data_IF_558729988851
#
_entry.id   IF_558729988851
#
_cell.length_a   1.000
_cell.length_b   1.000
_cell.length_c   1.000
_cell.angle_alpha   90.00
_cell.angle_beta   90.00
_cell.angle_gamma   90.00
#
_symmetry.space_group_name_H-M   'P 1'
#
loop_
_entity.id
_entity.type
_entity.pdbx_description
1 polymer ?
#
# COMPACT_ATOMS: atom_id res chain seq x y z
N UNK A 1 -4.68 -15.18 -27.91
CA UNK A 1 -3.59 -14.21 -27.63
C UNK A 1 -4.65 -12.26 -28.12
N UNK A 2 -4.18 -11.71 -27.83
CA UNK A 2 -4.83 -10.28 -28.02
C UNK A 2 -3.86 -9.46 -27.90
N UNK A 3 -3.85 -8.07 -28.62
CA UNK A 3 -3.18 -6.82 -28.93
C UNK A 3 -3.64 -5.86 -28.31
N UNK A 4 -2.47 -5.31 -27.22
CA UNK A 4 -2.73 -4.03 -26.66
C UNK A 4 -3.06 -3.05 -27.51
N UNK A 5 -2.39 -2.82 -28.52
CA UNK A 5 -2.63 -1.47 -29.37
C UNK A 5 -2.61 -2.01 -31.24
N UNK A 6 -3.58 -2.67 -31.50
CA UNK A 6 -4.03 -3.20 -32.71
C UNK A 6 -3.20 -2.49 -34.13
N UNK A 7 -3.36 -0.62 -33.83
CA UNK A 7 -2.86 0.31 -34.76
C UNK A 7 -1.59 -0.42 -35.13
N UNK A 8 -0.93 -0.44 -34.22
CA UNK A 8 0.40 -1.33 -34.37
C UNK A 8 0.64 -1.74 -35.37
N UNK A 9 -0.22 -3.01 -36.18
CA UNK A 9 -0.06 -3.41 -37.35
C UNK A 9 -0.08 -2.33 -38.42
N UNK A 10 -0.16 -1.39 -38.43
CA UNK A 10 -0.17 -0.49 -39.35
C UNK A 10 1.47 -0.32 -39.73
N UNK A 11 2.39 -0.79 -39.02
CA UNK A 11 3.54 -0.64 -38.81
C UNK A 11 4.12 -1.97 -40.30
N UNK A 12 3.39 -2.83 -40.48
CA UNK A 12 3.94 -3.67 -41.52
C UNK A 12 3.66 -3.10 -43.08
N UNK A 13 3.09 -1.82 -43.10
CA UNK A 13 3.35 -1.25 -44.40
C UNK A 13 4.60 -0.63 -44.47
N UNK A 14 5.40 -0.88 -43.51
CA UNK A 14 6.91 -0.33 -43.64
C UNK A 14 7.88 -1.57 -44.43
N UNK A 15 7.18 -2.86 -44.27
CA UNK A 15 7.61 -4.06 -45.45
C UNK A 15 8.29 -3.63 -47.20
N UNK A 16 6.81 -2.75 -47.18
CA UNK A 16 7.35 -2.47 -48.66
C UNK A 16 8.58 -1.75 -48.88
N UNK A 17 9.22 -1.05 -48.01
CA UNK A 17 10.28 -0.48 -48.39
C UNK A 17 11.62 -1.53 -48.23
N UNK A 18 11.82 -2.62 -48.33
CA UNK A 18 12.61 -3.30 -48.52
C UNK A 18 12.54 -3.83 -49.69
N UNK A 19 11.32 -4.39 -49.61
CA UNK A 19 10.83 -5.01 -50.98
C UNK A 19 10.76 -4.16 -52.09
N UNK A 20 10.80 -2.93 -52.28
CA UNK A 20 10.38 -1.81 -52.99
C UNK A 20 11.72 -1.86 -53.37
N UNK A 21 12.65 -1.52 -52.85
CA UNK A 21 14.70 -1.60 -52.76
C UNK A 21 15.09 -2.36 -53.08
N UNK A 22 14.30 -3.68 -53.01
CA UNK A 22 15.00 -4.80 -53.91
C UNK A 22 14.76 -5.12 -55.22
N UNK A 23 13.42 -4.74 -55.18
CA UNK A 23 13.12 -4.55 -56.81
C UNK A 23 13.20 -3.85 -57.40
N UNK A 24 13.67 -2.54 -56.66
CA UNK A 24 14.42 -0.95 -57.50
C UNK A 24 15.95 -1.16 -57.63
N UNK A 25 16.77 -2.42 -57.33
CA UNK A 25 17.78 -2.55 -57.15
C UNK A 25 18.52 -3.42 -58.71
N UNK A 26 18.63 -2.45 -59.44
CA UNK A 26 19.57 -3.23 -61.40
C UNK A 26 21.29 -3.53 -60.66
N UNK A 27 21.18 -4.69 -61.65
CA UNK A 27 22.82 -5.37 -61.58
C UNK A 27 23.16 -3.97 -62.13
N UNK A 28 24.22 -3.25 -61.36
CA UNK A 28 25.22 -2.96 -61.87
C UNK A 28 26.12 -3.85 -62.50
N UNK A 29 26.19 -3.43 -64.07
CA UNK A 29 27.00 -4.62 -64.80
C UNK A 29 28.09 -3.48 -64.97
N UNK A 30 29.15 -3.90 -64.19
CA UNK A 30 30.35 -3.41 -64.11
C UNK A 30 31.16 -3.09 -65.34
N UNK A 31 31.37 -2.42 -66.54
CA UNK A 31 31.68 -2.70 -67.74
C UNK A 31 33.16 -3.02 -67.36
N UNK A 32 33.47 -4.02 -67.52
CA UNK A 32 34.80 -4.80 -67.66
C UNK A 32 35.86 -4.58 -68.56
N UNK A 33 36.50 -4.09 -69.20
CA UNK A 33 37.13 -3.43 -70.38
C UNK A 33 37.88 -4.77 -70.49
N UNK A 34 37.55 -5.74 -71.44
CA UNK A 34 38.43 -7.24 -71.93
C UNK A 34 38.62 -6.53 -73.55
N UNK A 35 39.89 -6.85 -73.77
CA UNK A 35 40.79 -6.65 -75.19
C UNK A 35 40.26 -7.17 -76.13
N UNK A 36 39.07 -8.66 -76.13
CA UNK A 36 39.35 -9.26 -77.18
C UNK A 36 37.61 -9.24 -77.67
N UNK A 37 37.64 -8.07 -77.54
CA UNK A 37 35.52 -7.50 -78.14
C UNK A 37 35.94 -7.70 -79.81
N UNK A 38 36.70 -7.36 -80.26
CA UNK A 38 36.93 -7.49 -81.70
C UNK A 38 36.14 -8.76 -82.87
N UNK A 39 36.61 -10.12 -81.72
CA UNK A 39 36.18 -11.33 -82.37
C UNK A 39 34.77 -12.20 -81.97
N UNK A 40 34.69 -11.26 -80.84
CA UNK A 40 32.94 -10.85 -80.56
C UNK A 40 31.94 -10.73 -81.34
N UNK A 41 31.30 -11.78 -82.05
CA UNK A 41 29.69 -11.38 -83.08
C UNK A 41 28.68 -11.21 -81.52
N UNK A 42 28.07 -10.05 -81.70
CA UNK A 42 26.87 -9.64 -80.97
C UNK A 42 25.77 -9.88 -82.03
N UNK A 43 25.67 -11.46 -80.99
CA UNK A 43 24.26 -12.51 -81.22
C UNK A 43 23.41 -12.57 -79.83
N UNK A 44 23.56 -12.15 -78.78
CA UNK A 44 22.90 -12.11 -77.50
C UNK A 44 21.90 -11.06 -77.51
N UNK A 45 20.62 -10.82 -77.20
CA UNK A 45 19.87 -9.92 -76.46
C UNK A 45 19.96 -9.85 -74.85
N UNK A 46 20.48 -8.57 -74.28
CA UNK A 46 20.81 -9.40 -72.62
C UNK A 46 19.11 -9.52 -72.17
N UNK A 47 18.92 -10.51 -71.99
CA UNK A 47 17.66 -11.09 -71.17
C UNK A 47 17.52 -10.72 -69.95
N UNK A 48 16.71 -9.40 -70.03
CA UNK A 48 16.73 -9.42 -68.01
C UNK A 48 16.10 -10.31 -67.63
N UNK A 49 16.68 -11.06 -66.93
CA UNK A 49 16.67 -12.14 -66.10
C UNK A 49 16.28 -11.72 -64.17
N UNK A 50 15.49 -11.30 -63.53
CA UNK A 50 15.10 -11.49 -62.34
C UNK A 50 15.84 -12.18 -61.75
N UNK A 51 17.45 -12.45 -61.07
CA UNK A 51 17.66 -13.81 -60.53
C UNK A 51 17.47 -12.42 -58.53
N UNK A 52 16.60 -13.42 -58.10
CA UNK A 52 16.68 -12.98 -56.42
C UNK A 52 17.89 -13.34 -55.86
N UNK A 53 18.88 -12.70 -56.10
CA UNK A 53 20.05 -13.23 -55.49
C UNK A 53 19.98 -11.89 -54.20
N UNK A 54 20.74 -13.33 -52.73
CA UNK A 54 20.04 -12.57 -51.52
C UNK A 54 18.52 -12.72 -51.17
N UNK A 55 18.18 -13.80 -51.57
CA UNK A 55 16.49 -13.84 -51.00
C UNK A 55 16.63 -14.30 -49.65
N UNK A 56 17.15 -15.12 -48.61
CA UNK A 56 17.28 -15.22 -47.43
C UNK A 56 17.65 -13.52 -46.69
N UNK A 57 18.66 -13.05 -47.13
CA UNK A 57 18.46 -11.71 -46.44
C UNK A 57 17.67 -10.69 -46.72
N UNK A 58 16.63 -10.59 -47.96
CA UNK A 58 15.37 -10.44 -47.59
C UNK A 58 14.39 -10.99 -47.14
N UNK A 59 14.12 -11.78 -46.46
CA UNK A 59 13.48 -12.69 -45.55
C UNK A 59 14.27 -11.84 -44.31
N UNK A 60 15.18 -11.76 -43.91
CA UNK A 60 15.47 -11.40 -42.50
C UNK A 60 15.04 -9.86 -42.68
N UNK A 61 15.48 -9.12 -43.06
CA UNK A 61 14.75 -8.18 -42.99
C UNK A 61 13.25 -7.85 -42.97
N UNK A 62 12.85 -8.33 -43.61
CA UNK A 62 10.94 -8.83 -43.75
C UNK A 62 10.56 -8.64 -42.35
N UNK A 63 11.29 -10.18 -41.56
CA UNK A 63 10.83 -10.66 -40.39
C UNK A 63 11.45 -9.59 -39.12
N UNK A 64 12.46 -8.97 -39.48
CA UNK A 64 12.93 -7.13 -38.74
C UNK A 64 11.68 -6.63 -38.29
N UNK A 65 11.25 -6.16 -39.87
CA UNK A 65 10.21 -4.94 -39.36
C UNK A 65 8.71 -5.64 -39.32
N UNK A 66 9.05 -6.81 -39.53
CA UNK A 66 7.79 -7.67 -38.95
C UNK A 66 7.55 -7.93 -37.75
N UNK A 67 8.56 -8.22 -36.95
CA UNK A 67 9.18 -8.06 -35.46
C UNK A 67 8.62 -6.84 -34.60
N UNK A 68 9.66 -5.83 -35.36
CA UNK A 68 9.16 -4.65 -35.19
C UNK A 68 8.18 -3.97 -34.81
N UNK A 69 7.09 -4.61 -36.24
CA UNK A 69 5.37 -4.17 -36.13
C UNK A 69 4.80 -5.12 -35.06
N UNK A 70 5.20 -6.22 -34.73
CA UNK A 70 4.67 -6.85 -33.35
C UNK A 70 4.95 -6.29 -32.24
N UNK A 71 5.94 -5.77 -32.12
CA UNK A 71 6.57 -5.33 -31.15
C UNK A 71 5.43 -3.85 -30.53
N UNK A 72 5.42 -2.97 -31.44
CA UNK A 72 4.61 -2.04 -31.58
C UNK A 72 3.01 -2.47 -31.16
N UNK A 73 2.70 -3.32 -31.57
CA UNK A 73 1.65 -3.47 -31.62
C UNK A 73 0.99 -4.69 -29.89
N UNK A 74 1.78 -4.93 -29.33
CA UNK A 74 2.05 -5.36 -27.86
C UNK A 74 1.22 -6.64 -27.86
N UNK A 75 1.52 -7.61 -28.32
CA UNK A 75 0.89 -8.81 -28.09
C UNK A 75 0.97 -9.39 -26.38
N UNK A 76 -0.38 -10.16 -25.96
CA UNK A 76 -0.39 -10.65 -25.15
C UNK A 76 -0.98 -11.92 -25.28
N UNK A 77 -0.69 -13.10 -23.63
CA UNK A 77 -1.36 -13.94 -23.57
C UNK A 77 -2.49 -13.66 -22.47
N UNK A 78 -3.63 -14.00 -22.53
CA UNK A 78 -4.23 -14.20 -21.95
C UNK A 78 -3.78 -15.80 -20.70
N UNK A 79 -4.59 -15.59 -19.33
CA UNK A 79 -4.09 -16.72 -18.66
C UNK A 79 -4.77 -17.89 -18.95
N UNK A 80 -3.67 -19.05 -19.05
CA UNK A 80 -3.99 -20.29 -19.28
C UNK A 80 -5.38 -20.80 -18.57
N UNK A 81 -6.58 -21.67 -18.89
CA UNK A 81 -7.64 -22.19 -18.73
C UNK A 81 -7.67 -23.57 -17.20
N UNK A 82 -6.34 -23.15 -16.52
CA UNK A 82 -6.28 -24.53 -15.65
C UNK A 82 -5.46 -23.65 -14.53
N UNK A 83 -5.84 -23.17 -13.46
CA UNK A 83 -4.80 -22.27 -12.86
C UNK A 83 -4.66 -23.77 -11.62
N UNK A 84 -3.54 -23.99 -11.26
CA UNK A 84 -3.26 -24.80 -10.21
C UNK A 84 -3.96 -24.26 -8.61
N UNK A 85 -4.26 -24.79 -8.03
CA UNK A 85 -4.68 -24.53 -6.41
C UNK A 85 -3.37 -24.13 -5.65
N UNK A 86 -4.12 -22.71 -4.60
CA UNK A 86 -2.81 -22.16 -4.50
C UNK A 86 -3.09 -22.05 -2.95
N UNK A 87 -1.86 -22.10 -2.11
CA UNK A 87 -2.38 -21.91 -0.63
C UNK A 87 -1.87 -20.80 -0.10
N UNK A 88 -2.02 -19.99 1.03
CA UNK A 88 -1.35 -18.67 1.34
C UNK A 88 -1.07 -19.40 3.18
N UNK A 89 -0.19 -18.95 3.63
CA UNK A 89 0.41 -19.34 5.28
C UNK A 89 0.57 -18.17 5.96
N UNK A 90 0.21 -17.41 7.32
CA UNK A 90 0.54 -16.55 7.91
C UNK A 90 2.01 -16.94 8.17
N UNK A 91 2.64 -15.75 7.94
CA UNK A 91 4.27 -15.94 8.83
C UNK A 91 4.32 -16.14 9.98
N UNK A 92 3.15 -16.36 11.04
CA UNK A 92 3.31 -16.17 12.39
C UNK A 92 2.78 -17.73 12.70
N UNK A 93 2.94 -18.69 11.52
CA UNK A 93 2.31 -19.87 11.58
C UNK A 93 3.94 -20.69 11.36
N UNK A 94 4.38 -22.12 12.12
CA UNK A 94 4.76 -23.11 11.57
C UNK A 94 4.44 -23.68 10.00
N UNK A 95 4.64 -23.52 9.37
CA UNK A 95 5.08 -24.17 8.17
C UNK A 95 4.48 -26.17 8.06
N UNK A 96 5.50 -26.02 9.15
CA UNK A 96 5.25 -28.18 9.36
C UNK A 96 3.88 -28.40 9.99
N UNK A 97 2.89 -27.01 10.97
CA UNK A 97 1.70 -27.70 11.02
C UNK A 97 0.75 -27.35 10.05
N UNK A 98 1.11 -26.52 9.32
CA UNK A 98 -0.19 -26.62 8.08
C UNK A 98 0.26 -27.94 7.28
N UNK A 99 -1.13 -28.85 7.08
CA UNK A 99 -1.73 -29.63 6.19
C UNK A 99 -1.74 -29.41 4.89
N UNK A 100 -0.86 -29.53 4.14
CA UNK A 100 -0.96 -29.13 2.47
C UNK A 100 -0.67 -30.11 1.38
N UNK A 101 -1.10 -30.62 0.45
CA UNK A 101 -0.68 -31.20 -0.61
C UNK A 101 0.60 -30.72 -0.92
N UNK A 102 1.87 -31.06 -0.69
CA UNK A 102 3.00 -30.91 -1.18
C UNK A 102 3.12 -30.75 -2.57
N UNK A 103 2.46 -31.17 -3.59
CA UNK A 103 2.14 -30.64 -5.34
C UNK A 103 1.71 -29.20 -5.17
N UNK A 104 1.16 -28.67 -4.55
CA UNK A 104 0.32 -27.45 -4.40
C UNK A 104 1.10 -26.65 -4.15
N UNK A 105 1.28 -25.29 -5.15
CA UNK A 105 2.36 -24.30 -4.74
C UNK A 105 1.77 -23.39 -3.54
N UNK A 106 2.76 -24.05 -2.25
CA UNK A 106 2.39 -22.55 -1.02
C UNK A 106 3.61 -21.32 -1.01
N UNK A 107 2.85 -20.52 -0.45
CA UNK A 107 3.44 -19.51 -0.53
C UNK A 107 2.98 -18.88 0.69
N UNK A 108 3.90 -17.97 1.42
CA UNK A 108 3.86 -16.82 2.25
C UNK A 108 2.65 -16.36 1.96
N UNK A 109 2.11 -15.39 3.26
CA UNK A 109 0.94 -14.11 3.29
C UNK A 109 1.75 -13.06 3.70
N UNK A 110 2.75 -12.37 2.68
CA UNK A 110 3.71 -11.32 2.50
C UNK A 110 3.54 -10.79 1.05
N UNK A 111 4.14 -9.56 1.51
CA UNK A 111 4.29 -8.54 -0.44
C UNK A 111 4.83 -9.73 -1.05
N UNK A 112 4.47 -9.82 -2.74
CA UNK A 112 4.97 -10.47 -3.62
C UNK A 112 4.60 -12.30 -3.28
N UNK A 113 4.08 -12.69 -2.03
CA UNK A 113 3.70 -14.05 -1.86
C UNK A 113 4.97 -15.14 -2.52
N UNK A 114 6.36 -14.71 -1.45
CA UNK A 114 7.18 -15.58 -1.58
C UNK A 114 6.99 -17.08 -1.23
N UNK A 115 7.64 -17.91 -1.81
CA UNK A 115 7.90 -19.68 -1.51
C UNK A 115 7.34 -19.85 -0.33
N UNK A 116 7.11 -20.79 0.25
CA UNK A 116 7.12 -20.94 1.81
C UNK A 116 8.03 -21.90 2.22
N UNK A 117 8.74 -22.68 1.00
CA UNK A 117 10.41 -23.20 1.36
C UNK A 117 11.45 -22.12 1.77
N UNK A 118 11.33 -20.40 1.85
CA UNK A 118 12.19 -19.75 2.18
C UNK A 118 12.08 -19.14 3.72
N UNK A 119 12.70 -18.63 3.70
CA UNK A 119 12.67 -17.82 5.41
C UNK A 119 11.51 -17.22 5.89
N UNK A 120 11.15 -17.15 6.62
CA UNK A 120 9.90 -16.46 7.21
C UNK A 120 9.93 -15.13 7.14
N UNK A 121 9.42 -14.44 6.67
CA UNK A 121 8.90 -12.81 6.52
C UNK A 121 8.34 -11.85 7.68
N UNK A 122 8.40 -10.79 7.97
CA UNK A 122 7.73 -10.34 8.98
C UNK A 122 6.64 -10.70 9.21
N UNK A 123 5.98 -10.97 10.85
CA UNK A 123 4.82 -11.23 11.05
C UNK A 123 3.50 -9.96 10.97
N UNK A 124 3.75 -9.06 11.01
CA UNK A 124 3.10 -7.42 10.93
C UNK A 124 2.59 -7.39 9.29
N UNK A 125 1.79 -8.19 8.61
CA UNK A 125 1.23 -7.74 7.55
C UNK A 125 -0.16 -7.55 7.73
N UNK A 126 -0.24 -6.96 6.49
CA UNK A 126 -1.32 -6.13 6.31
C UNK A 126 -2.11 -7.23 5.17
N UNK A 127 -2.65 -8.13 6.12
CA UNK A 127 -3.82 -9.22 5.97
C UNK A 127 -4.81 -8.83 4.92
N UNK A 128 -5.82 -8.20 5.10
CA UNK A 128 -6.84 -8.02 4.37
C UNK A 128 -6.42 -7.39 2.89
N UNK A 129 -5.28 -6.57 2.51
CA UNK A 129 -5.43 -6.05 1.55
C UNK A 129 -4.20 -7.47 0.95
N UNK A 130 -3.20 -7.78 1.05
CA UNK A 130 -2.62 -9.55 0.48
C UNK A 130 -3.60 -10.33 0.25
N UNK A 131 -5.23 -10.09 0.90
CA UNK A 131 -6.41 -11.38 0.24
C UNK A 131 -6.50 -10.52 -1.18
N UNK A 132 -7.23 -9.41 -0.86
CA UNK A 132 -7.26 -9.51 -2.17
C UNK A 132 -5.98 -8.82 -3.28
N UNK A 133 -5.07 -8.04 -3.19
CA UNK A 133 -3.93 -8.62 -3.83
C UNK A 133 -4.17 -9.71 -4.58
N UNK A 134 -3.86 -10.95 -3.66
CA UNK A 134 -4.07 -12.64 -4.22
C UNK A 134 -5.47 -12.62 -5.06
N UNK A 135 -6.25 -11.77 -4.67
CA UNK A 135 -7.59 -11.65 -5.22
C UNK A 135 -7.34 -11.11 -6.50
N UNK A 136 -6.85 -10.09 -6.83
CA UNK A 136 -6.62 -9.62 -8.18
C UNK A 136 -5.86 -10.50 -9.24
N UNK A 137 -4.60 -10.73 -8.51
CA UNK A 137 -3.42 -11.52 -9.62
C UNK A 137 -3.84 -12.77 -10.07
N UNK A 138 -4.67 -13.77 -9.44
CA UNK A 138 -5.21 -15.05 -9.81
C UNK A 138 -5.78 -15.10 -10.42
N UNK A 139 -5.69 -16.32 -11.31
CA UNK A 139 -6.89 -16.61 -12.30
C UNK A 139 -8.24 -16.77 -11.65
N UNK A 140 -8.99 -16.35 -12.37
CA UNK A 140 -10.70 -16.72 -11.57
C UNK A 140 -10.87 -18.29 -11.57
N UNK A 141 -10.66 -18.83 -11.66
CA UNK A 141 -10.60 -20.69 -11.57
C UNK A 141 -9.54 -21.08 -10.38
N UNK A 142 -8.90 -20.27 -10.19
CA UNK A 142 -7.82 -21.01 -8.78
C UNK A 142 -8.89 -20.95 -7.31
N UNK A 143 -8.31 -22.11 -7.08
CA UNK A 143 -8.84 -22.81 -5.76
C UNK A 143 -7.52 -21.93 -4.77
N UNK A 144 -8.29 -21.48 -4.01
CA UNK A 144 -7.29 -20.43 -2.86
C UNK A 144 -7.77 -20.58 -1.42
N UNK A 145 -6.60 -21.22 -0.50
CA UNK A 145 -6.79 -21.89 0.86
C UNK A 145 -5.89 -20.48 1.39
N UNK A 146 -6.32 -20.88 2.57
CA UNK A 146 -5.42 -19.33 3.28
C UNK A 146 -5.46 -19.91 4.74
N UNK A 147 -4.10 -19.98 5.41
CA UNK A 147 -3.96 -20.26 6.54
C UNK A 147 -3.41 -19.31 7.93
N UNK A 148 -4.16 -18.72 8.94
CA UNK A 148 -4.19 -17.79 9.65
C UNK A 148 -4.09 -18.28 11.22
N UNK A 149 -3.55 -17.69 12.14
CA UNK A 149 -3.53 -18.34 13.79
C UNK A 149 -4.88 -17.56 13.69
N UNK A 150 -5.21 -17.96 15.19
CA UNK A 150 -6.71 -17.97 15.69
C UNK A 150 -6.68 -16.18 15.93
N UNK A 151 -6.45 -15.37 16.10
CA UNK A 151 -5.80 -14.04 16.19
C UNK A 151 -4.74 -13.19 15.45
N UNK A 152 -4.80 -12.25 14.85
CA UNK A 152 -4.00 -11.72 14.02
C UNK A 152 -4.53 -10.05 13.49
N UNK A 153 -3.49 -9.41 13.67
CA UNK A 153 -3.78 -8.16 13.16
C UNK A 153 -3.78 -7.74 11.60
N UNK A 154 -4.03 -6.72 10.79
CA UNK A 154 -3.72 -6.54 9.48
C UNK A 154 -5.29 -6.24 8.63
N UNK A 155 -5.94 -6.53 9.73
CA UNK A 155 -7.35 -6.65 8.64
C UNK A 155 -8.25 -4.86 8.58
N UNK A 156 -8.97 -4.75 7.89
CA UNK A 156 -9.62 -3.50 8.20
C UNK A 156 -11.20 -4.33 8.58
N UNK A 157 -11.47 -2.94 9.45
CA UNK A 157 -12.91 -3.18 10.07
C UNK A 157 -14.43 -3.67 9.38
N UNK A 158 -13.57 -4.55 8.53
CA UNK A 158 -14.91 -5.47 7.73
C UNK A 158 -14.39 -6.16 7.84
N UNK A 159 -15.06 -7.40 7.29
CA UNK A 159 -14.78 -9.01 6.44
C UNK A 159 -14.21 -8.61 5.07
N UNK A 160 -13.06 -9.06 4.71
CA UNK A 160 -12.81 -8.95 3.29
C UNK A 160 -13.46 -9.68 2.12
N UNK A 161 -14.16 -9.03 1.17
CA UNK A 161 -14.78 -8.79 -0.03
C UNK A 161 -13.93 -9.88 -0.77
N UNK A 162 -14.33 -10.59 -1.66
CA UNK A 162 -13.52 -11.48 -2.50
C UNK A 162 -14.34 -11.73 -4.08
N UNK A 163 -13.55 -12.47 -4.95
CA UNK A 163 -14.33 -12.67 -6.24
C UNK A 163 -14.45 -13.86 -6.45
N UNK A 164 -13.57 -14.69 -5.22
CA UNK A 164 -13.76 -16.18 -5.21
C UNK A 164 -14.05 -16.68 -3.53
N UNK A 165 -14.73 -18.21 -3.93
CA UNK A 165 -14.47 -18.97 -2.63
C UNK A 165 -13.19 -18.61 -1.93
N UNK A 166 -13.02 -18.77 -0.64
CA UNK A 166 -11.40 -19.16 0.12
C UNK A 166 -11.63 -20.07 0.97
N UNK A 167 -10.92 -21.15 0.95
CA UNK A 167 -10.62 -22.46 2.00
C UNK A 167 -10.16 -21.86 3.03
N UNK A 168 -10.45 -21.55 3.74
CA UNK A 168 -10.13 -20.57 5.25
C UNK A 168 -9.99 -21.23 6.28
N UNK A 169 -8.67 -21.76 6.84
CA UNK A 169 -8.33 -22.84 8.13
C UNK A 169 -7.66 -21.86 8.78
N UNK A 170 -8.25 -21.95 10.20
CA UNK A 170 -7.37 -21.46 11.48
C UNK A 170 -6.74 -22.50 12.29
N UNK A 171 -4.99 -22.52 12.55
CA UNK A 171 -4.79 -22.89 13.32
C UNK A 171 -4.88 -22.25 14.70
N UNK A 172 -5.44 -22.94 16.16
CA UNK A 172 -5.21 -22.34 17.23
C UNK A 172 -3.99 -22.45 17.33
N UNK A 173 -3.25 -21.25 17.27
CA UNK A 173 -1.95 -20.99 18.35
C UNK A 173 -2.17 -21.02 19.86
N UNK A 174 -1.28 -21.59 20.26
CA UNK A 174 -1.35 -21.00 21.88
C UNK A 174 -1.78 -20.00 22.34
N UNK A 175 -2.72 -19.57 22.76
CA UNK A 175 -3.09 -18.87 22.98
C UNK A 175 -2.06 -17.75 24.16
N UNK A 176 -1.60 -16.86 23.64
CA UNK A 176 -0.46 -15.60 24.05
C UNK A 176 -1.93 -15.51 25.41
N UNK A 177 -1.51 -15.29 26.74
CA UNK A 177 -2.09 -15.11 27.80
C UNK A 177 -2.89 -14.31 27.54
N UNK A 178 -4.38 -14.62 27.13
CA UNK A 178 -5.38 -13.21 27.01
C UNK A 178 -5.26 -11.78 27.98
N UNK A 179 -4.52 -10.96 27.05
CA UNK A 179 -3.86 -9.95 27.58
C UNK A 179 -4.68 -9.92 28.86
N UNK A 180 -4.04 -9.80 30.06
CA UNK A 180 -4.56 -9.63 31.81
C UNK A 180 -5.38 -8.11 31.29
N UNK A 181 -6.51 -7.76 31.33
CA UNK A 181 -7.31 -6.41 30.85
C UNK A 181 -6.48 -5.45 31.29
N UNK A 182 -5.70 -4.44 30.33
CA UNK A 182 -4.71 -4.06 30.79
C UNK A 182 -4.98 -3.10 31.24
N UNK A 183 -4.47 -3.34 32.36
CA UNK A 183 -4.32 -2.29 33.71
C UNK A 183 -4.19 -1.28 33.20
N UNK A 184 -5.65 0.06 32.69
CA UNK A 184 -5.47 1.11 32.01
C UNK A 184 -4.45 2.14 33.09
N UNK A 185 -3.42 2.70 32.35
CA UNK A 185 -2.31 3.57 32.98
C UNK A 185 -2.59 4.56 34.10
N UNK A 186 -2.84 4.73 35.31
CA UNK A 186 -3.61 5.25 36.12
C UNK A 186 -3.42 6.74 35.24
N UNK A 187 -4.61 7.18 35.20
CA UNK A 187 -5.00 8.41 34.61
C UNK A 187 -4.66 9.51 35.72
N UNK A 188 -3.44 10.48 35.55
CA UNK A 188 -2.91 11.63 36.30
C UNK A 188 -3.49 12.84 35.46
N UNK A 189 -3.72 13.71 36.47
CA UNK A 189 -4.33 15.36 35.85
C UNK A 189 -3.52 16.14 37.12
N UNK A 190 -2.45 17.26 36.48
CA UNK A 190 -1.81 17.93 37.12
C UNK A 190 -2.77 19.92 36.69
N UNK A 191 -2.85 20.15 38.15
CA UNK A 191 -3.86 21.21 38.12
C UNK A 191 -2.79 22.27 38.24
N UNK A 192 -2.89 23.61 37.52
CA UNK A 192 -2.36 24.52 37.41
C UNK A 192 -3.16 25.71 37.80
N UNK A 193 -3.09 26.42 38.86
CA UNK A 193 -4.60 27.44 38.93
C UNK A 193 -3.66 28.95 39.52
N UNK A 194 -4.25 29.99 39.16
CA UNK A 194 -3.66 31.73 39.91
C UNK A 194 -4.16 31.78 40.78
N UNK A 195 -3.93 32.44 41.63
CA UNK A 195 -4.00 32.32 43.65
C UNK A 195 -5.33 32.88 43.56
N UNK A 196 -6.24 33.50 42.48
CA UNK A 196 -7.73 33.60 42.61
C UNK A 196 -8.03 32.93 42.15
N UNK A 197 -8.14 31.63 41.59
CA UNK A 197 -8.90 30.80 40.83
C UNK A 197 -8.79 29.64 42.21
N UNK A 198 -8.38 29.68 43.47
CA UNK A 198 -8.25 28.27 44.02
C UNK A 198 -9.23 27.75 44.42
N UNK A 199 -10.36 28.53 44.55
CA UNK A 199 -12.31 27.88 44.64
C UNK A 199 -12.88 27.33 43.10
N UNK A 200 -11.67 27.41 41.98
CA UNK A 200 -12.27 26.93 40.76
C UNK A 200 -11.53 25.47 40.72
N UNK A 201 -10.06 25.51 41.27
CA UNK A 201 -9.23 24.35 41.06
C UNK A 201 -9.68 22.99 42.31
N UNK A 202 -10.62 23.68 43.05
CA UNK A 202 -11.31 22.80 44.50
C UNK A 202 -12.40 21.48 43.37
N UNK A 203 -13.22 22.06 42.17
CA UNK A 203 -13.70 21.21 41.77
C UNK A 203 -13.11 20.20 40.87
N UNK A 204 -11.84 20.77 40.45
CA UNK A 204 -11.31 20.06 39.56
C UNK A 204 -10.16 18.52 40.46
N UNK A 205 -9.87 19.59 41.74
CA UNK A 205 -9.52 18.55 42.82
C UNK A 205 -10.64 17.40 43.42
N UNK A 206 -11.51 17.68 43.28
CA UNK A 206 -12.68 16.80 43.88
C UNK A 206 -12.71 15.78 43.04
N UNK A 207 -12.91 16.17 41.59
CA UNK A 207 -13.38 15.02 40.52
C UNK A 207 -11.91 14.16 40.60
N UNK A 208 -10.64 14.97 40.48
CA UNK A 208 -9.25 13.85 40.89
C UNK A 208 -9.61 12.69 41.96
N UNK A 209 -10.04 13.27 43.26
CA UNK A 209 -10.74 12.58 44.32
C UNK A 209 -11.54 10.73 44.37
N UNK A 210 -12.47 11.73 43.28
CA UNK A 210 -13.45 10.77 42.94
C UNK A 210 -12.68 9.42 42.14
N UNK A 211 -11.59 9.98 40.97
CA UNK A 211 -11.10 8.89 40.07
C UNK A 211 -10.05 7.86 41.39
N UNK A 212 -9.21 9.00 41.64
CA UNK A 212 -8.80 7.80 43.02
C UNK A 212 -9.20 6.79 43.14
N UNK A 213 -10.30 7.52 44.30
CA UNK A 213 -11.16 5.86 45.14
C UNK A 213 -11.75 5.12 44.14
N UNK A 214 -12.09 5.46 42.88
CA UNK A 214 -12.78 4.06 41.82
C UNK A 214 -11.34 3.35 41.31
N UNK A 215 -10.08 4.25 41.55
CA UNK A 215 -8.61 3.40 40.89
C UNK A 215 -8.11 2.43 42.37
N UNK A 216 -8.51 2.80 43.20
CA UNK A 216 -7.84 1.98 44.66
C UNK A 216 -6.24 2.55 44.61
N UNK A 217 -5.80 1.31 45.35
CA UNK A 217 -4.28 1.64 45.62
C UNK A 217 -3.34 2.25 44.34
N UNK A 218 -3.42 1.89 43.24
CA UNK A 218 -2.74 1.91 42.21
C UNK A 218 -2.96 3.79 41.44
N UNK A 219 -4.01 4.61 42.45
CA UNK A 219 -4.32 6.05 41.97
C UNK A 219 -2.96 6.56 42.02
N UNK A 220 -3.06 7.82 40.89
CA UNK A 220 -2.15 8.37 40.94
C UNK A 220 -1.79 9.65 41.96
N UNK A 221 -1.12 10.01 42.87
CA UNK A 221 -1.58 11.33 43.64
C UNK A 221 -1.83 12.83 43.00
N UNK A 222 -2.61 13.33 43.94
CA UNK A 222 -3.21 14.48 43.27
C UNK A 222 -2.37 15.41 43.46
N UNK A 223 -2.34 16.26 42.20
CA UNK A 223 -1.05 17.44 41.81
C UNK A 223 -2.08 18.29 41.66
N UNK A 224 -1.85 19.72 42.48
CA UNK A 224 -2.45 20.60 42.41
C UNK A 224 -1.65 21.89 43.27
N UNK A 225 -1.41 22.86 42.23
CA UNK A 225 -0.36 24.37 42.66
C UNK A 225 -0.40 25.22 41.82
N UNK A 226 -0.23 26.16 42.68
CA UNK A 226 -0.01 27.51 41.66
C UNK A 226 0.86 27.91 40.48
N UNK A 227 -0.04 28.72 39.33
CA UNK A 227 1.15 28.42 38.04
C UNK A 227 2.08 29.01 38.65
N UNK A 228 3.02 28.72 37.19
CA UNK A 228 4.24 28.26 37.58
C UNK A 228 4.81 27.43 38.47
N UNK A 229 4.29 26.56 39.27
CA UNK A 229 5.09 25.36 39.63
C UNK A 229 4.95 24.20 38.68
N UNK A 230 6.78 23.57 38.21
CA UNK A 230 6.79 23.12 37.26
C UNK A 230 5.59 21.77 37.49
N UNK A 231 5.76 21.05 36.61
CA UNK A 231 4.71 19.99 36.11
C UNK A 231 5.23 18.45 36.48
N UNK A 232 4.64 17.60 36.56
CA UNK A 232 5.41 16.41 37.17
C UNK A 232 5.32 15.50 35.92
N UNK A 233 6.47 14.42 36.33
CA UNK A 233 7.13 13.88 35.16
C UNK A 233 6.33 12.69 34.18
N UNK A 234 5.25 12.48 34.83
CA UNK A 234 3.97 11.48 34.69
C UNK A 234 2.85 11.99 34.55
N UNK A 235 2.50 13.38 33.51
CA UNK A 235 0.97 13.80 33.42
C UNK A 235 0.32 13.20 32.16
N UNK A 236 -0.62 12.82 32.59
CA UNK A 236 -1.74 12.96 31.04
C UNK A 236 -2.53 13.98 30.62
N UNK A 237 -3.26 14.56 31.64
CA UNK A 237 -3.58 15.83 31.23
C UNK A 237 -3.07 17.00 32.07
N UNK A 238 -3.26 18.22 31.86
CA UNK A 238 -3.20 19.11 32.39
C UNK A 238 -4.22 20.30 32.33
N UNK A 239 -4.91 20.70 33.62
CA UNK A 239 -5.68 22.27 33.81
C UNK A 239 -5.36 23.01 34.46
N UNK A 240 -4.85 24.02 33.56
CA UNK A 240 -5.12 25.17 33.46
C UNK A 240 -5.89 26.46 33.54
N UNK A 241 -5.97 26.78 34.98
CA UNK A 241 -6.60 27.55 35.25
C UNK A 241 -6.41 29.03 35.82
N UNK A 242 -5.61 29.52 34.93
CA UNK A 242 -5.04 30.65 34.86
C UNK A 242 -5.48 31.82 33.63
N UNK A 243 -6.24 32.91 33.67
CA UNK A 243 -6.47 33.97 32.20
C UNK A 243 -5.21 34.62 31.64
N UNK A 244 -5.33 34.75 30.58
CA UNK A 244 -4.84 34.99 29.04
C UNK A 244 -3.39 33.91 28.74
N UNK A 245 -2.68 34.34 28.08
CA UNK A 245 -2.11 33.30 27.03
C UNK A 245 -0.96 31.90 27.83
N UNK A 246 -1.18 30.69 27.30
CA UNK A 246 -0.88 29.62 27.90
C UNK A 246 1.21 30.00 27.66
N UNK A 247 1.83 29.11 28.94
CA UNK A 247 3.13 29.40 29.14
C UNK A 247 3.82 28.69 27.78
N UNK A 248 4.66 29.07 27.48
CA UNK A 248 5.76 28.69 26.24
C UNK A 248 5.94 26.80 26.68
N UNK A 249 6.21 26.72 27.66
CA UNK A 249 6.24 25.56 28.54
C UNK A 249 5.47 24.61 27.95
N UNK A 250 4.11 24.88 28.79
CA UNK A 250 2.84 24.17 28.34
C UNK A 250 2.04 23.99 27.47
N UNK A 251 2.49 24.97 26.07
CA UNK A 251 2.69 25.19 24.46
C UNK A 251 3.42 23.70 24.13
N UNK A 252 4.99 24.10 24.25
CA UNK A 252 5.59 23.04 23.89
C UNK A 252 4.94 21.51 24.26
N UNK A 253 4.89 21.32 25.96
CA UNK A 253 4.06 19.80 26.43
C UNK A 253 3.21 19.63 25.28
N UNK A 254 2.23 20.48 24.89
CA UNK A 254 0.85 20.17 24.36
C UNK A 254 1.39 19.07 22.72
N UNK A 255 1.79 20.64 22.53
CA UNK A 255 2.65 20.11 20.92
C UNK A 255 3.05 18.66 20.66
N UNK A 256 3.89 18.58 21.55
CA UNK A 256 4.83 16.94 22.11
C UNK A 256 3.33 15.47 22.50
N UNK A 257 2.22 16.07 22.48
CA UNK A 257 1.39 15.29 22.32
C UNK A 257 0.74 15.36 23.71
N UNK A 258 0.67 16.22 24.68
CA UNK A 258 -0.16 16.78 25.72
C UNK A 258 -1.77 17.18 25.45
N UNK A 259 -2.27 16.56 26.66
CA UNK A 259 -3.83 17.17 26.59
C UNK A 259 -4.12 18.56 27.69
N UNK A 260 -4.24 19.54 27.49
CA UNK A 260 -4.51 20.62 28.47
C UNK A 260 -6.21 20.85 28.21
N UNK A 261 -6.43 20.94 29.68
CA UNK A 261 -7.48 21.86 29.63
C UNK A 261 -7.42 23.30 30.31
N UNK A 262 -8.24 23.66 29.49
CA UNK A 262 -7.75 25.63 29.69
C UNK A 262 -9.61 26.02 30.16
N UNK A 263 -9.06 27.40 31.16
CA UNK A 263 -9.69 28.02 31.66
C UNK A 263 -11.07 28.88 30.12
N UNK A 264 -12.46 29.39 30.65
CA UNK A 264 -12.67 30.16 29.92
C UNK A 264 -12.38 31.44 29.63
N UNK A 265 -11.51 32.16 29.99
CA UNK A 265 -11.11 33.51 30.01
C UNK A 265 -9.61 33.35 29.56
N UNK A 266 -9.01 31.84 29.39
CA UNK A 266 -7.70 31.62 28.61
C UNK A 266 -8.04 32.05 27.51
N UNK A 267 -6.15 32.60 26.95
CA UNK A 267 -6.64 32.83 25.15
C UNK A 267 -6.29 31.84 24.32
N UNK A 268 -7.50 31.82 23.80
CA UNK A 268 -7.36 30.09 22.67
C UNK A 268 -5.86 29.98 21.78
N UNK A 269 -5.43 28.94 21.86
CA UNK A 269 -4.26 28.67 21.81
C UNK A 269 -3.91 28.96 19.84
N UNK A 270 -5.02 29.12 18.99
CA UNK A 270 -5.23 29.21 17.33
C UNK A 270 -6.25 29.93 16.99
N UNK A 271 -5.79 30.74 15.90
CA UNK A 271 -6.85 32.02 15.60
C UNK A 271 -7.57 30.79 14.31
N UNK A 272 -9.21 30.81 15.10
CA UNK A 272 -10.30 30.89 14.16
C UNK A 272 -10.64 29.28 14.05
N UNK A 273 -9.61 28.54 14.25
CA UNK A 273 -9.78 26.75 14.44
C UNK A 273 -10.66 26.58 15.67
N UNK A 274 -11.17 25.11 15.63
CA UNK A 274 -11.54 24.63 16.56
C UNK A 274 -13.27 24.19 16.17
N UNK A 275 -13.19 22.63 16.65
CA UNK A 275 -14.48 22.08 16.66
C UNK A 275 -15.61 22.20 18.11
N UNK A 276 -16.63 23.43 18.09
CA UNK A 276 -17.30 23.01 19.27
C UNK A 276 -18.15 21.10 19.40
N UNK A 277 -17.83 20.46 20.44
CA UNK A 277 -18.12 19.59 20.59
C UNK A 277 -19.64 19.40 20.58
N UNK A 278 -20.41 18.37 19.51
CA UNK A 278 -21.58 18.50 19.58
C UNK A 278 -22.15 17.26 20.01
N UNK A 279 -21.56 16.96 20.93
CA UNK A 279 -22.08 15.49 22.11
C UNK A 279 -22.88 16.48 23.16
N UNK A 280 -23.72 15.68 24.03
CA UNK A 280 -23.93 16.26 25.20
C UNK A 280 -23.47 16.72 26.14
N UNK A 281 -22.31 17.44 26.37
CA UNK A 281 -21.54 18.17 26.77
C UNK A 281 -21.36 19.66 25.96
N UNK A 282 -22.15 20.41 25.79
CA UNK A 282 -22.34 21.84 25.19
C UNK A 282 -21.15 22.91 26.01
N UNK A 283 -20.02 22.38 26.58
CA UNK A 283 -19.44 23.30 27.82
C UNK A 283 -18.09 23.41 27.48
N UNK A 284 -17.60 22.30 26.13
CA UNK A 284 -16.14 22.48 25.57
C UNK A 284 -16.05 22.79 24.44
N UNK A 285 -15.19 23.43 24.13
CA UNK A 285 -14.68 23.27 22.49
C UNK A 285 -13.14 22.78 22.80
N UNK A 286 -12.51 22.08 21.92
CA UNK A 286 -11.48 21.28 21.86
C UNK A 286 -11.25 21.79 20.26
N UNK A 287 -9.23 21.74 20.41
CA UNK A 287 -9.01 21.65 18.96
C UNK A 287 -7.88 21.19 19.41
N UNK A 288 -6.49 20.70 18.33
CA UNK A 288 -5.62 19.91 18.01
C UNK A 288 -4.33 20.90 18.05
N UNK A 289 -3.38 20.48 18.60
CA UNK A 289 -1.94 21.76 18.67
C UNK A 289 -0.89 20.51 18.93
N UNK A 290 -0.13 20.60 17.44
CA UNK A 290 0.81 19.86 17.37
C UNK A 290 0.17 18.61 17.47
N UNK A 291 1.00 17.29 18.39
CA UNK A 291 0.26 16.19 18.34
C UNK A 291 -0.52 15.96 19.50
N UNK A 292 -1.05 17.22 20.08
CA UNK A 292 -1.76 17.19 21.37
C UNK A 292 -3.17 17.64 20.99
N UNK A 293 -3.72 17.96 22.47
CA UNK A 293 -5.41 18.85 22.14
C UNK A 293 -5.27 19.76 23.17
N UNK A 294 -5.85 21.16 23.05
CA UNK A 294 -6.70 21.89 24.03
C UNK A 294 -8.13 21.92 24.11
N UNK A 295 -8.57 21.81 25.49
CA UNK A 295 -10.10 21.59 25.83
C UNK A 295 -10.28 22.85 26.44
N UNK A 296 -11.51 24.00 25.93
CA UNK A 296 -11.60 25.04 26.80
C UNK A 296 -12.74 24.59 27.22
N UNK A 297 -12.86 25.10 28.53
CA UNK A 297 -14.39 25.38 29.21
C UNK A 297 -15.13 26.64 28.63
N UNK A 298 -16.46 26.48 28.72
CA UNK A 298 -17.32 27.58 28.32
C UNK A 298 -17.61 28.44 29.67
N UNK A 299 -17.95 27.33 30.49
CA UNK A 299 -18.42 28.35 31.83
C UNK A 299 -17.37 28.01 32.91
N UNK A 300 -17.49 29.32 34.21
CA UNK A 300 -16.45 28.96 34.42
C UNK A 300 -16.79 28.33 35.31
N UNK A 301 -15.90 27.51 36.28
CA UNK A 301 -16.37 26.05 37.21
C UNK A 301 -16.43 26.75 38.73
N UNK A 302 -17.94 27.02 38.90
CA UNK A 302 -19.26 27.52 40.16
C UNK A 302 -20.03 26.79 39.87
N UNK A 303 -20.43 26.16 40.87
CA UNK A 303 -21.76 25.91 41.00
C UNK A 303 -23.20 26.44 40.29
N UNK A 304 -22.92 27.83 40.34
CA UNK A 304 -23.88 28.26 39.59
C UNK A 304 -23.98 28.95 38.41
N UNK A 305 -22.86 29.00 37.85
CA UNK A 305 -22.57 29.10 36.56
C UNK A 305 -22.44 27.98 35.52
N UNK A 306 -21.93 26.75 36.24
CA UNK A 306 -21.79 25.26 35.89
C UNK A 306 -22.63 24.54 36.43
N UNK A 307 -23.95 24.13 36.15
CA UNK A 307 -24.79 23.31 36.89
C UNK A 307 -24.35 21.84 36.92
N UNK A 308 -24.03 21.35 35.75
CA UNK A 308 -23.54 19.83 35.28
C UNK A 308 -22.11 19.82 36.14
N UNK A 309 -21.23 20.31 37.55
CA UNK A 309 -20.51 20.40 38.15
C UNK A 309 -21.21 19.34 39.53
N UNK A 310 -22.45 19.81 40.35
CA UNK A 310 -23.14 19.21 40.99
C UNK A 310 -24.15 17.48 40.21
N UNK A 311 -23.72 17.31 38.71
CA UNK A 311 -24.20 16.18 38.53
C UNK A 311 -23.27 14.89 38.74
N UNK A 312 -23.90 13.62 39.33
CA UNK A 312 -23.12 12.90 39.78
C UNK A 312 -21.97 11.82 38.69
N UNK A 313 -22.10 12.11 37.47
CA UNK A 313 -21.35 11.59 36.76
C UNK A 313 -20.23 12.19 36.10
N UNK A 314 -20.26 13.62 36.43
CA UNK A 314 -19.56 14.60 36.33
C UNK A 314 -18.06 14.09 36.06
N UNK A 315 -17.86 14.03 37.09
CA UNK A 315 -16.14 13.19 37.06
C UNK A 315 -16.01 11.82 36.12
N UNK A 316 -16.43 11.44 35.87
CA UNK A 316 -16.38 10.32 34.69
C UNK A 316 -16.92 10.73 33.13
N UNK A 317 -17.68 11.62 33.26
CA UNK A 317 -17.79 12.56 32.12
C UNK A 317 -16.25 13.64 32.02
N UNK A 318 -15.97 14.30 32.73
CA UNK A 318 -14.44 14.83 32.77
C UNK A 318 -13.44 14.32 31.86
N UNK A 319 -13.22 12.97 33.12
CA UNK A 319 -11.90 12.33 32.47
C UNK A 319 -12.41 11.40 31.22
N UNK A 320 -13.57 11.19 30.43
CA UNK A 320 -13.47 10.35 29.36
C UNK A 320 -13.12 11.57 28.37
N UNK A 321 -13.32 12.57 28.57
CA UNK A 321 -12.80 13.88 27.49
C UNK A 321 -11.48 14.49 27.71
N UNK A 322 -10.95 14.15 29.08
CA UNK A 322 -9.24 14.45 29.06
C UNK A 322 -8.23 12.86 28.78
N UNK A 323 -9.00 11.89 28.73
CA UNK A 323 -8.55 10.70 28.53
C UNK A 323 -8.14 11.01 26.75
N UNK A 324 -7.01 10.56 26.20
CA UNK A 324 -7.23 10.11 24.87
C UNK A 324 -7.80 9.01 24.36
N UNK A 325 -8.47 8.82 23.29
CA UNK A 325 -9.56 8.17 22.83
C UNK A 325 -8.17 6.75 22.73
N UNK A 326 -8.75 5.82 23.51
CA UNK A 326 -7.55 4.78 23.50
C UNK A 326 -6.98 4.23 21.77
N UNK A 327 -5.93 3.74 21.60
CA UNK A 327 -6.09 3.20 20.38
C UNK A 327 -7.07 2.33 19.64
N UNK A 328 -8.00 2.12 18.55
CA UNK A 328 -8.74 1.31 18.60
C UNK A 328 -8.01 -0.18 18.19
N UNK A 329 -8.71 -1.02 18.73
CA UNK A 329 -8.35 -1.97 18.65
C UNK A 329 -8.01 -2.81 17.10
N UNK A 330 -6.20 -3.42 17.78
CA UNK A 330 -6.48 -3.77 15.97
C UNK A 330 -6.03 -5.22 15.60
N UNK A 331 -6.49 -6.06 17.30
CA UNK A 331 -6.09 -7.77 16.87
C UNK A 331 -7.53 -7.96 16.58
N UNK A 332 -7.74 -9.04 15.61
CA UNK A 332 -8.83 -9.43 14.72
C UNK A 332 -9.06 -11.05 15.29
N UNK A 333 -10.14 -11.73 15.57
CA UNK A 333 -10.83 -13.31 15.35
C UNK A 333 -10.42 -13.20 13.84
N UNK A 334 -9.75 -14.09 13.95
CA UNK A 334 -10.11 -15.00 12.34
C UNK A 334 -11.23 -15.79 11.68
N UNK A 335 -11.89 -16.56 12.96
CA UNK A 335 -12.95 -16.93 12.32
C UNK A 335 -13.81 -16.25 12.14
N UNK A 336 -14.05 -14.53 12.62
CA UNK A 336 -15.26 -13.96 12.63
C UNK A 336 -14.42 -13.10 11.27
N UNK A 337 -13.70 -13.17 10.96
CA UNK A 337 -12.95 -12.26 9.86
C UNK A 337 -13.13 -13.05 8.78
N UNK A 338 -13.71 -14.27 8.55
CA UNK A 338 -14.13 -15.00 7.03
C UNK A 338 -14.36 -14.45 5.99
N UNK A 339 -13.65 -14.33 4.60
CA UNK A 339 -13.94 -13.91 3.60
C UNK A 339 -15.44 -13.87 3.06
N UNK A 340 -15.98 -12.75 2.57
CA UNK A 340 -17.33 -13.28 2.09
C UNK A 340 -17.32 -12.87 0.32
N UNK A 341 -18.43 -13.59 -0.05
CA UNK A 341 -18.07 -13.74 -1.89
C UNK A 341 -18.53 -12.40 -2.33
N UNK A 342 -18.44 -12.06 -3.52
CA UNK A 342 -19.52 -10.98 -4.45
C UNK A 342 -19.06 -9.73 -4.63
N UNK A 343 -17.48 -9.97 -4.56
CA UNK A 343 -16.36 -8.61 -5.43
C UNK A 343 -16.77 -9.05 -6.72
N UNK A 344 -16.30 -7.70 -7.55
CA UNK A 344 -16.01 -8.04 -8.92
C UNK A 344 -14.71 -9.01 -9.14
N UNK A 345 -15.05 -9.82 -10.26
CA UNK A 345 -13.62 -10.86 -10.09
C UNK A 345 -12.78 -9.90 -11.42
N UNK A 346 -11.36 -9.40 -11.16
CA UNK A 346 -10.39 -9.14 -12.25
C UNK A 346 -10.13 -10.20 -12.67
N UNK A 347 -9.88 -10.23 -13.91
CA UNK A 347 -8.89 -10.80 -14.98
C UNK A 347 -7.80 -10.89 -14.56
N UNK A 348 -6.96 -11.97 -15.03
CA UNK A 348 -5.58 -12.00 -14.61
C UNK A 348 -4.93 -10.58 -15.37
N UNK A 349 -3.73 -10.14 -14.39
CA UNK A 349 -3.17 -8.87 -15.74
C UNK A 349 -2.67 -9.95 -16.81
N UNK A 350 -2.24 -9.23 -17.76
CA UNK A 350 -2.26 -10.26 -19.35
C UNK A 350 -0.89 -10.35 -18.98
N UNK A 351 -0.19 -11.49 -19.61
CA UNK A 351 1.27 -11.54 -19.55
C UNK A 351 1.84 -10.96 -20.83
N UNK A 352 2.63 -10.17 -20.97
CA UNK A 352 3.46 -9.30 -22.03
C UNK A 352 4.63 -10.12 -22.68
N UNK A 353 4.29 -10.05 -23.93
CA UNK A 353 5.63 -10.97 -24.83
C UNK A 353 6.64 -10.38 -25.55
N UNK A 354 6.39 -8.50 -24.93
CA UNK A 354 7.30 -8.30 -25.42
C UNK A 354 8.91 -8.24 -25.17
N UNK A 355 9.04 -8.93 -23.80
CA UNK A 355 10.96 -9.24 -23.34
C UNK A 355 11.23 -10.10 -24.75
N UNK A 356 10.60 -11.29 -24.34
CA UNK A 356 10.89 -12.59 -26.03
C UNK A 356 10.66 -11.83 -26.86
N UNK A 357 9.87 -10.61 -27.79
CA UNK A 357 10.16 -10.22 -28.75
C UNK A 357 11.12 -9.84 -29.26
N UNK A 358 11.77 -8.90 -28.13
CA UNK A 358 13.03 -7.87 -28.24
C UNK A 358 14.25 -8.94 -28.02
N UNK A 359 14.14 -9.98 -27.43
CA UNK A 359 15.18 -10.99 -27.45
C UNK A 359 15.54 -11.57 -28.76
N UNK A 360 14.14 -12.13 -29.46
CA UNK A 360 13.97 -12.75 -30.66
C UNK A 360 15.03 -11.75 -32.10
N UNK A 361 14.07 -10.24 -31.75
CA UNK A 361 14.54 -9.08 -32.44
C UNK A 361 16.40 -9.27 -32.33
N UNK A 362 16.58 -9.11 -31.51
CA UNK A 362 18.09 -8.53 -30.92
C UNK A 362 18.97 -10.06 -32.12
N UNK A 363 18.09 -11.35 -31.77
CA UNK A 363 18.53 -12.43 -32.44
C UNK A 363 18.88 -12.34 -34.09
N UNK A 364 17.67 -11.80 -34.09
CA UNK A 364 17.26 -11.55 -35.81
C UNK A 364 18.13 -10.91 -36.47
N UNK A 365 18.36 -9.53 -35.83
CA UNK A 365 19.17 -8.57 -35.91
C UNK A 365 20.70 -9.05 -35.92
N UNK A 366 21.42 -9.54 -35.15
CA UNK A 366 22.81 -10.32 -34.97
C UNK A 366 22.67 -11.15 -36.52
N UNK A 367 22.20 -12.04 -36.38
CA UNK A 367 21.79 -12.63 -38.06
C UNK A 367 21.88 -11.70 -39.14
N UNK A 368 21.35 -11.21 -39.11
CA UNK A 368 21.24 -9.66 -40.33
C UNK A 368 22.30 -9.38 -40.58
N UNK A 369 22.88 -8.76 -39.25
CA UNK A 369 24.48 -8.15 -39.35
C UNK A 369 25.43 -9.07 -40.11
N UNK A 370 25.92 -10.67 -39.14
CA UNK A 370 26.35 -11.81 -39.81
C UNK A 370 26.00 -11.84 -41.70
N UNK A 371 24.57 -11.78 -41.71
CA UNK A 371 24.72 -12.15 -43.32
C UNK A 371 25.23 -11.38 -44.36
N UNK A 372 25.25 -10.24 -43.66
CA UNK A 372 25.45 -8.85 -44.29
C UNK A 372 27.39 -8.96 -44.49
N UNK A 373 27.44 -8.82 -43.61
CA UNK A 373 28.94 -8.85 -43.30
C UNK A 373 29.88 -10.56 -43.46
N UNK A 374 29.64 -11.30 -44.07
CA UNK A 374 30.01 -12.19 -44.70
C UNK A 374 31.12 -12.11 -45.93
N UNK A 375 31.98 -12.35 -45.76
CA UNK A 375 32.88 -12.44 -47.01
C UNK A 375 32.75 -13.16 -48.04
N UNK A 376 31.78 -13.87 -48.46
CA UNK A 376 31.12 -14.55 -49.71
C UNK A 376 30.36 -13.42 -50.79
N UNK A 377 30.20 -12.48 -49.89
CA UNK A 377 30.36 -10.86 -50.93
C UNK A 377 31.24 -10.73 -52.66
N UNK A 378 32.37 -11.65 -51.75
CA UNK A 378 33.81 -10.84 -53.10
C UNK A 378 34.28 -11.96 -53.72
N UNK A 379 33.50 -13.18 -54.04
CA UNK A 379 34.37 -14.21 -54.75
C UNK A 379 33.37 -14.14 -56.03
N UNK A 380 33.59 -13.68 -57.08
CA UNK A 380 33.29 -13.97 -58.33
C UNK A 380 32.89 -15.44 -59.00
N UNK A 381 32.29 -15.85 -59.47
CA UNK A 381 32.31 -17.02 -59.84
C UNK A 381 32.26 -17.25 -61.27
#
# INVERSE_FOLDING_TARGET
>A
MSLAFPLGLLALLGLALPLLVHLARREEQVPTMFAALRWLQARRKPQRRFRLEEFLLLALRLLLVAGLALLLASPFLRGATGAPAWVLVHPALDPAQVERNPETPAHWLAPGFPPLEGPAPATDVPVASLLRQADGELAAATALTVWLPARVTGFDRERPRLSRAVDWRVLPTPAAAAPEASNATPFALAIRHAPDRADQARWLRAAQKAWQVAAGADAPAGDAAIAGTPLPDKVQAVAWLAPGELPPELRAWIEAGGTALIAHDAIWPITGGGTATHDDTDWLTETRLGAGRVLQLHPPLYAEAFPALLEPDFPARLRARLEAAPPAPTLADVAAMAPRTGADGFEPAPRPLEPWLVAALLLLFALERWFAASPRRGAPA
#
